data_IF_047539347121
#
_entry.id   IF_047539347121
#
_cell.length_a   1.000
_cell.length_b   1.000
_cell.length_c   1.000
_cell.angle_alpha   90.00
_cell.angle_beta   90.00
_cell.angle_gamma   90.00
#
_symmetry.space_group_name_H-M   'P 1'
#
loop_
_entity.id
_entity.type
_entity.pdbx_description
1 polymer ?
#
# COMPACT_ATOMS: atom_id res chain seq x y z
N UNK A 1 19.29 6.35 -5.58
CA UNK A 1 17.49 6.11 -5.23
C UNK A 1 16.99 6.93 -5.33
N UNK A 2 15.53 7.33 -5.99
CA UNK A 2 15.03 8.72 -5.53
C UNK A 2 14.30 8.52 -4.57
N UNK A 3 13.82 9.27 -3.19
CA UNK A 3 13.40 9.53 -2.42
C UNK A 3 11.73 9.12 -2.79
N UNK A 4 11.09 8.59 -2.79
CA UNK A 4 9.82 8.57 -3.43
C UNK A 4 8.90 8.51 -2.00
N UNK A 5 9.42 8.72 -1.13
CA UNK A 5 8.30 8.93 0.14
C UNK A 5 8.74 9.86 0.78
N UNK A 6 8.75 10.73 0.67
CA UNK A 6 8.96 12.00 1.77
C UNK A 6 7.99 12.75 2.55
N UNK A 7 6.76 11.81 2.76
CA UNK A 7 5.89 12.87 3.55
C UNK A 7 5.18 11.39 3.91
N UNK A 8 4.67 11.37 5.38
CA UNK A 8 2.95 11.12 5.63
C UNK A 8 2.05 11.51 5.97
N UNK A 9 1.96 12.75 5.43
CA UNK A 9 1.35 14.17 5.44
C UNK A 9 0.04 13.78 4.07
N UNK A 10 -1.21 14.06 3.90
CA UNK A 10 -1.72 13.73 3.51
C UNK A 10 -2.90 14.90 3.77
N UNK A 11 -3.67 15.50 2.40
CA UNK A 11 -4.52 16.59 2.74
C UNK A 11 -5.88 16.31 2.97
N UNK A 12 -6.23 15.03 2.92
CA UNK A 12 -7.56 14.25 2.89
C UNK A 12 -7.74 12.74 3.18
N UNK A 13 -8.28 12.37 3.87
CA UNK A 13 -8.79 11.01 4.48
C UNK A 13 -8.81 9.90 2.88
N UNK A 14 -8.83 10.57 1.75
CA UNK A 14 -8.80 9.80 0.50
C UNK A 14 -7.23 9.47 0.11
N UNK A 15 -6.81 10.54 0.30
CA UNK A 15 -5.34 10.75 -0.21
C UNK A 15 -4.37 10.01 0.80
N UNK A 16 -4.57 9.30 1.96
CA UNK A 16 -4.67 8.96 3.33
C UNK A 16 -4.52 7.29 2.82
N UNK A 17 -5.15 6.97 2.23
CA UNK A 17 -5.74 5.51 1.96
C UNK A 17 -5.27 5.26 0.63
N UNK A 18 -5.05 6.24 -0.34
CA UNK A 18 -4.32 6.10 -1.70
C UNK A 18 -2.58 5.58 -1.22
N UNK A 19 -1.96 7.13 -0.35
CA UNK A 19 -0.90 6.86 0.35
C UNK A 19 -0.40 4.84 1.04
N UNK A 20 -1.63 4.68 1.69
CA UNK A 20 -1.62 3.73 1.92
C UNK A 20 -1.23 1.80 1.56
N UNK A 21 -2.63 2.30 0.14
CA UNK A 21 -2.00 1.56 -1.00
C UNK A 21 -0.53 1.23 -1.70
N UNK A 22 -0.70 2.80 -1.87
CA UNK A 22 0.89 2.77 -2.77
C UNK A 22 2.39 2.28 -1.37
N UNK A 23 2.37 2.56 0.17
CA UNK A 23 2.78 1.53 0.60
C UNK A 23 2.85 0.35 0.41
N UNK A 24 1.83 -0.58 0.77
CA UNK A 24 1.66 -1.59 0.94
C UNK A 24 2.31 -2.26 -0.58
N UNK A 25 2.50 -1.49 -1.98
CA UNK A 25 2.70 -1.94 -3.37
C UNK A 25 4.38 -1.70 -3.19
N UNK A 26 4.53 -0.56 -2.65
CA UNK A 26 6.18 -1.04 -2.47
C UNK A 26 6.96 -1.61 -1.64
N UNK A 27 6.18 -2.45 -0.56
CA UNK A 27 6.50 -3.38 0.19
C UNK A 27 7.11 -4.47 -0.77
N UNK A 28 5.69 -5.04 -1.39
CA UNK A 28 6.10 -6.19 -2.67
C UNK A 28 7.56 -5.66 -3.35
N UNK A 29 7.41 -4.56 -4.08
CA UNK A 29 8.51 -4.17 -5.06
C UNK A 29 9.93 -4.11 -4.39
N UNK A 30 10.26 -3.91 -2.96
CA UNK A 30 11.24 -4.13 -2.51
C UNK A 30 11.73 -5.26 -2.10
N UNK A 31 10.42 -6.34 -2.04
CA UNK A 31 11.33 -7.77 -1.99
C UNK A 31 11.28 -8.76 -3.36
N UNK A 32 10.26 -8.24 -3.94
CA UNK A 32 10.43 -8.55 -5.45
C UNK A 32 10.87 -7.64 -6.47
N UNK A 33 11.68 -7.48 -6.58
CA UNK A 33 12.31 -6.01 -7.54
C UNK A 33 11.96 -6.44 -9.47
N UNK A 34 12.12 -8.01 -9.69
CA UNK A 34 11.32 -7.70 -10.83
C UNK A 34 9.88 -8.09 -11.47
N UNK A 35 9.38 -7.10 -12.59
CA UNK A 35 8.34 -6.68 -12.37
C UNK A 35 7.36 -7.90 -13.19
N UNK A 36 8.38 -8.70 -14.33
CA UNK A 36 7.98 -9.85 -14.99
C UNK A 36 7.12 -11.10 -13.78
N UNK A 37 8.12 -11.11 -12.53
CA UNK A 37 7.54 -12.07 -11.68
C UNK A 37 6.81 -11.67 -10.74
N UNK A 38 6.53 -10.27 -10.61
CA UNK A 38 5.24 -9.87 -9.93
C UNK A 38 4.06 -9.75 -10.80
N UNK A 39 4.22 -9.38 -12.50
CA UNK A 39 2.88 -9.59 -12.93
C UNK A 39 2.67 -10.97 -12.82
N UNK A 40 3.49 -11.73 -12.93
CA UNK A 40 2.90 -13.60 -12.87
C UNK A 40 2.40 -14.11 -12.11
N UNK A 41 3.10 -13.29 -10.53
CA UNK A 41 2.20 -13.63 -8.99
C UNK A 41 0.72 -12.76 -9.39
N UNK A 42 0.72 -11.64 -10.09
CA UNK A 42 -0.72 -10.77 -10.40
C UNK A 42 -1.86 -11.79 -10.31
N UNK A 43 -1.88 -12.31 -11.49
CA UNK A 43 -2.49 -13.68 -11.83
C UNK A 43 -2.79 -14.75 -10.85
N UNK A 44 -1.87 -14.86 -9.59
CA UNK A 44 -2.73 -16.24 -8.96
C UNK A 44 -3.28 -15.55 -7.80
N UNK A 45 -3.10 -14.13 -7.21
CA UNK A 45 -3.76 -13.96 -5.86
C UNK A 45 -5.06 -12.79 -6.64
N UNK A 46 -4.92 -12.18 -7.50
CA UNK A 46 -5.80 -10.77 -8.29
C UNK A 46 -7.38 -11.71 -8.02
N UNK A 47 -7.94 -12.91 -8.51
CA UNK A 47 -9.13 -13.86 -8.25
C UNK A 47 -9.39 -14.45 -6.89
N UNK A 48 -8.33 -14.50 -6.34
CA UNK A 48 -8.71 -14.93 -4.82
C UNK A 48 -8.74 -14.78 -3.82
N UNK A 49 -10.10 -14.74 -3.21
CA UNK A 49 -10.92 -14.07 -1.82
C UNK A 49 -10.17 -14.26 -0.79
N UNK A 50 -8.81 -15.57 -0.50
CA UNK A 50 -8.15 -14.87 0.92
C UNK A 50 -7.03 -14.00 0.19
N UNK A 51 -6.30 -13.75 -0.82
CA UNK A 51 -6.00 -12.97 -1.00
C UNK A 51 -5.91 -11.22 -1.16
N UNK A 52 -7.47 -11.54 -1.84
CA UNK A 52 -8.14 -10.18 -1.72
C UNK A 52 -7.96 -9.01 -0.28
N UNK A 53 -8.58 -9.99 0.72
CA UNK A 53 -8.67 -9.73 2.29
C UNK A 53 -7.57 -9.53 2.75
N UNK A 54 -6.05 -10.74 2.18
CA UNK A 54 -5.28 -9.78 2.84
C UNK A 54 -4.81 -8.90 2.57
N UNK A 55 -4.64 -8.62 1.34
CA UNK A 55 -4.25 -7.56 0.51
C UNK A 55 -4.80 -6.02 1.41
N UNK A 56 -6.11 -5.81 1.66
CA UNK A 56 -6.96 -5.07 2.22
C UNK A 56 -6.44 -5.00 3.35
N UNK A 57 -6.29 -5.87 4.17
CA UNK A 57 -5.45 -5.86 5.79
C UNK A 57 -4.01 -5.46 5.69
N UNK A 58 -3.51 -5.82 4.92
CA UNK A 58 -2.05 -4.87 4.63
C UNK A 58 -2.14 -3.30 4.52
N UNK A 59 -3.26 -2.77 3.49
CA UNK A 59 -3.71 -1.59 3.18
C UNK A 59 -4.13 -0.64 4.71
N UNK A 60 -5.22 -1.62 5.84
CA UNK A 60 -5.54 -1.16 6.08
C UNK A 60 -4.76 -1.10 7.48
N UNK A 61 -3.50 -1.83 7.70
CA UNK A 61 -2.51 -1.42 8.96
C UNK A 61 -1.54 -0.04 8.58
N UNK A 62 -1.83 0.00 7.01
CA UNK A 62 -0.81 1.11 7.01
C UNK A 62 -1.42 2.47 6.52
N UNK A 63 -2.77 2.32 6.72
CA UNK A 63 -3.80 3.88 6.89
C UNK A 63 -4.01 3.90 8.43
N UNK A 64 -3.95 2.60 9.60
CA UNK A 64 -3.99 3.27 10.46
C UNK A 64 -2.88 3.90 11.06
N UNK A 65 -1.61 3.82 10.67
CA UNK A 65 -0.38 4.32 10.41
C UNK A 65 -0.93 6.12 10.06
N UNK A 66 -0.88 6.40 8.55
CA UNK A 66 -1.00 7.47 7.98
C UNK A 66 -2.31 8.46 8.49
N UNK A 67 -3.25 7.87 8.95
CA UNK A 67 -3.93 8.47 9.77
C UNK A 67 -3.73 8.98 11.25
N UNK A 68 -2.85 7.94 12.09
CA UNK A 68 -2.13 8.66 13.27
C UNK A 68 -1.74 9.64 12.88
N UNK A 69 -0.85 9.96 11.91
CA UNK A 69 0.05 10.80 11.23
C UNK A 69 -0.27 11.94 10.97
N UNK A 70 -1.72 12.17 10.46
CA UNK A 70 -2.61 13.03 9.80
C UNK A 70 -3.57 13.48 10.81
N UNK A 71 -3.49 13.12 12.33
CA UNK A 71 -4.33 13.42 13.33
C UNK A 71 -6.08 13.61 13.17
N UNK A 72 -5.98 12.30 12.26
CA UNK A 72 -7.33 11.58 12.08
C UNK A 72 -8.29 13.12 11.21
N UNK A 73 -7.32 13.94 10.35
CA UNK A 73 -7.93 14.97 9.53
C UNK A 73 -8.40 16.27 10.67
N UNK A 74 -8.78 16.12 11.68
CA UNK A 74 -9.32 16.57 12.58
C UNK A 74 -8.59 18.54 12.62
#
# INVERSE_FOLDING_TARGET
MSNWLTSLQTETPQEGFELAILLARKGVGYTQPSEDIREKLRTVYEDNADSLIASSQVVAIHYQTIAAANNYWK
#
